data_IF_162256424705
#
_entry.id   IF_162256424705
#
_cell.length_a   1.000
_cell.length_b   1.000
_cell.length_c   1.000
_cell.angle_alpha   90.00
_cell.angle_beta   90.00
_cell.angle_gamma   90.00
#
_symmetry.space_group_name_H-M   'P 1'
#
loop_
_entity.id
_entity.type
_entity.pdbx_description
1 polymer ?
#
# COMPACT_ATOMS: atom_id res chain seq x y z
N UNK A 1 -53.03 24.39 1.51
CA UNK A 1 -52.36 23.71 2.61
C UNK A 1 -51.63 22.82 2.03
N UNK A 2 -50.16 23.74 2.48
CA UNK A 2 -48.78 23.19 2.38
C UNK A 2 -48.61 21.53 2.73
N UNK A 3 -48.11 20.93 2.44
CA UNK A 3 -46.87 19.76 2.93
C UNK A 3 -46.19 19.49 2.50
N UNK A 4 -44.89 19.99 2.55
CA UNK A 4 -43.64 19.94 2.02
C UNK A 4 -43.01 18.28 1.42
N UNK A 5 -42.60 17.97 1.11
CA UNK A 5 -41.74 16.86 0.66
C UNK A 5 -40.19 17.05 0.96
N UNK A 6 -39.97 16.01 2.12
CA UNK A 6 -38.52 15.88 2.81
C UNK A 6 -38.64 14.06 2.72
N UNK A 7 -37.98 13.41 1.33
CA UNK A 7 -37.35 12.64 1.40
C UNK A 7 -35.78 12.82 1.64
N UNK A 8 -34.91 12.78 2.62
CA UNK A 8 -33.59 12.54 2.56
C UNK A 8 -33.06 11.55 2.00
N UNK A 9 -32.61 11.77 0.98
CA UNK A 9 -32.03 10.38 0.09
C UNK A 9 -30.72 10.81 0.44
N UNK A 10 -30.08 9.81 1.36
CA UNK A 10 -28.74 9.65 1.97
C UNK A 10 -27.74 9.63 0.30
N UNK A 11 -27.35 10.86 0.43
CA UNK A 11 -26.64 10.94 -0.65
C UNK A 11 -25.08 10.21 0.00
N UNK A 12 -25.25 8.83 -0.24
CA UNK A 12 -23.59 8.35 -0.15
C UNK A 12 -22.68 8.90 -1.27
N UNK A 13 -21.58 9.47 -0.29
CA UNK A 13 -20.61 10.02 -1.10
C UNK A 13 -20.08 9.42 -2.42
N UNK A 14 -19.77 9.44 -3.22
CA UNK A 14 -19.51 8.24 -4.34
C UNK A 14 -18.37 8.09 -4.51
N UNK A 15 -18.18 6.78 -4.81
CA UNK A 15 -16.88 6.02 -3.92
C UNK A 15 -15.96 6.55 -5.36
N UNK A 16 -14.78 6.93 -4.87
CA UNK A 16 -13.86 7.06 -5.95
C UNK A 16 -13.54 6.80 -7.19
N UNK A 17 -14.01 6.98 -8.13
CA UNK A 17 -14.48 6.23 -9.28
C UNK A 17 -13.37 4.97 -10.14
N UNK A 18 -13.71 4.21 -10.37
CA UNK A 18 -12.83 3.42 -11.10
C UNK A 18 -11.90 4.74 -12.19
N UNK A 19 -12.16 5.49 -12.65
CA UNK A 19 -11.55 6.29 -13.15
C UNK A 19 -10.12 7.31 -12.38
N UNK A 20 -10.03 7.43 -11.00
CA UNK A 20 -9.25 7.69 -10.26
C UNK A 20 -8.18 6.82 -10.13
N UNK A 21 -8.56 5.18 -10.18
CA UNK A 21 -7.61 4.69 -9.62
C UNK A 21 -6.74 4.11 -11.05
N UNK A 22 -7.37 4.36 -12.41
CA UNK A 22 -6.85 4.03 -13.45
C UNK A 22 -5.80 5.12 -14.02
N UNK A 23 -6.46 6.86 -13.50
CA UNK A 23 -5.67 7.55 -13.38
C UNK A 23 -4.19 7.93 -12.59
N UNK A 24 -4.33 6.97 -11.43
CA UNK A 24 -3.11 6.72 -10.34
C UNK A 24 -2.90 5.99 -11.07
N UNK A 25 -2.50 4.77 -11.67
CA UNK A 25 -1.86 3.51 -12.19
C UNK A 25 -1.39 4.10 -13.27
N UNK A 26 -2.21 4.67 -14.32
CA UNK A 26 -1.32 5.86 -15.86
C UNK A 26 -0.46 6.24 -15.62
N UNK A 27 -0.66 7.51 -13.93
CA UNK A 27 0.07 8.13 -13.76
C UNK A 27 1.55 7.85 -13.42
N UNK A 28 1.61 6.23 -12.19
CA UNK A 28 2.61 5.36 -12.18
C UNK A 28 3.28 4.94 -13.35
N UNK A 29 2.71 4.30 -14.20
CA UNK A 29 3.07 4.25 -16.13
C UNK A 29 4.01 4.98 -16.73
N UNK A 30 3.48 6.51 -16.41
CA UNK A 30 4.22 7.58 -16.88
C UNK A 30 5.66 7.78 -16.32
N UNK A 31 5.49 7.99 -14.53
CA UNK A 31 6.44 8.07 -13.76
C UNK A 31 7.60 6.83 -13.83
N UNK A 32 6.94 5.63 -14.30
CA UNK A 32 8.05 4.52 -14.64
C UNK A 32 8.86 4.58 -15.84
N UNK A 33 8.08 5.26 -16.47
CA UNK A 33 8.56 5.65 -18.34
C UNK A 33 9.78 6.92 -18.43
N UNK A 34 9.35 7.60 -17.61
CA UNK A 34 10.54 8.64 -17.56
C UNK A 34 11.39 8.55 -16.88
N UNK A 35 11.13 7.60 -15.47
CA UNK A 35 12.35 6.75 -14.71
C UNK A 35 13.17 6.03 -15.50
N UNK A 36 12.63 4.90 -16.72
CA UNK A 36 13.47 4.17 -17.54
C UNK A 36 14.25 5.17 -18.47
N UNK A 37 14.00 6.17 -19.23
CA UNK A 37 14.62 7.11 -19.85
C UNK A 37 15.97 7.53 -19.17
N UNK A 38 15.18 7.88 -18.07
CA UNK A 38 16.75 8.72 -17.13
C UNK A 38 17.81 7.71 -16.66
N UNK A 39 17.47 6.61 -16.79
CA UNK A 39 18.46 5.66 -16.27
C UNK A 39 19.39 5.36 -17.71
N UNK A 40 18.63 5.07 -18.91
CA UNK A 40 19.11 4.98 -20.14
C UNK A 40 20.07 6.03 -20.35
N UNK A 41 19.78 7.22 -20.37
CA UNK A 41 20.56 8.87 -20.14
C UNK A 41 21.66 8.61 -19.02
N UNK A 42 21.08 8.45 -17.87
CA UNK A 42 22.31 7.71 -16.78
C UNK A 42 23.36 7.07 -17.47
N UNK A 43 23.35 6.24 -18.53
CA UNK A 43 24.15 4.95 -18.82
C UNK A 43 25.06 5.67 -19.82
N UNK A 44 24.21 6.55 -20.61
CA UNK A 44 25.38 7.50 -21.61
C UNK A 44 25.88 8.07 -21.38
N UNK A 45 25.94 8.78 -20.19
CA UNK A 45 26.63 9.92 -19.67
C UNK A 45 27.70 9.03 -18.66
N UNK A 46 27.73 8.03 -17.86
CA UNK A 46 28.58 6.98 -17.26
C UNK A 46 29.14 6.89 -18.53
N UNK A 47 28.98 6.35 -19.57
CA UNK A 47 30.18 6.04 -20.93
C UNK A 47 30.98 7.41 -21.53
N UNK A 48 30.13 8.24 -21.65
CA UNK A 48 30.61 9.63 -21.70
C UNK A 48 31.91 9.95 -20.87
N UNK A 49 31.24 9.59 -19.97
CA UNK A 49 32.61 10.23 -18.63
C UNK A 49 33.97 9.27 -18.62
N UNK A 50 33.46 7.91 -19.17
CA UNK A 50 34.76 6.93 -19.34
C UNK A 50 35.52 7.76 -20.47
N UNK A 51 34.98 7.50 -21.30
CA UNK A 51 35.80 8.22 -22.57
C UNK A 51 36.46 9.59 -22.57
N UNK A 52 35.57 11.15 -21.64
CA UNK A 52 36.38 12.06 -21.25
C UNK A 52 37.56 11.47 -20.82
N UNK A 53 37.71 10.73 -19.69
CA UNK A 53 39.09 10.21 -18.86
C UNK A 53 40.22 9.98 -19.59
N UNK A 54 39.17 8.63 -20.63
CA UNK A 54 40.91 7.90 -21.89
C UNK A 54 41.18 9.42 -22.51
N UNK A 55 40.55 10.41 -22.78
CA UNK A 55 41.64 11.46 -23.73
C UNK A 55 42.31 12.42 -22.93
N UNK A 56 42.08 12.42 -21.95
CA UNK A 56 43.30 13.30 -20.58
C UNK A 56 42.61 15.04 -20.94
N UNK A 57 41.57 14.65 -21.14
CA UNK A 57 41.10 16.24 -21.51
C UNK A 57 40.13 16.93 -20.35
N UNK A 58 40.60 17.72 -19.87
CA UNK A 58 40.29 17.74 -18.35
C UNK A 58 38.81 18.86 -18.85
N UNK A 59 38.60 19.60 -19.40
CA UNK A 59 37.87 20.44 -19.70
C UNK A 59 36.25 19.52 -19.88
N UNK A 60 36.85 18.27 -21.21
CA UNK A 60 35.95 17.36 -21.32
C UNK A 60 35.42 16.43 -20.29
N UNK A 61 36.29 16.07 -19.41
CA UNK A 61 36.02 14.99 -17.77
C UNK A 61 35.01 16.32 -17.06
N UNK A 62 35.27 17.52 -17.03
CA UNK A 62 34.12 18.46 -16.35
C UNK A 62 32.75 18.36 -16.37
N UNK A 63 32.87 18.64 -17.97
CA UNK A 63 31.78 18.94 -18.90
C UNK A 63 30.72 17.35 -18.40
N UNK A 64 31.43 16.16 -18.81
CA UNK A 64 30.37 14.39 -18.40
C UNK A 64 30.54 14.49 -17.13
N UNK A 65 31.05 14.87 -16.26
CA UNK A 65 30.73 14.86 -15.00
C UNK A 65 29.72 15.97 -14.54
N UNK A 66 29.29 17.04 -14.93
CA UNK A 66 28.18 17.79 -14.79
C UNK A 66 27.13 17.19 -15.39
N UNK A 67 26.97 16.86 -16.73
CA UNK A 67 26.00 16.04 -17.52
C UNK A 67 25.67 14.75 -16.36
N UNK A 68 26.51 13.99 -15.92
CA UNK A 68 26.29 13.03 -15.10
C UNK A 68 26.08 13.25 -13.66
N UNK A 69 26.00 14.24 -12.98
CA UNK A 69 25.33 14.73 -12.04
C UNK A 69 24.06 15.15 -12.16
N UNK A 70 24.00 15.92 -13.04
CA UNK A 70 22.27 16.51 -13.77
C UNK A 70 21.43 15.17 -14.26
N UNK A 71 21.84 13.93 -14.68
CA UNK A 71 21.23 12.63 -14.67
C UNK A 71 20.55 11.53 -13.92
N UNK A 72 21.79 11.64 -12.49
CA UNK A 72 21.63 11.32 -11.33
C UNK A 72 20.27 12.23 -10.33
N UNK A 73 20.07 13.60 -10.73
CA UNK A 73 19.10 14.03 -10.13
C UNK A 73 18.26 13.78 -10.58
N UNK A 74 18.34 13.60 -11.85
CA UNK A 74 16.49 13.49 -12.76
C UNK A 74 16.03 11.74 -12.46
N UNK A 75 16.98 10.94 -12.07
CA UNK A 75 16.56 9.63 -11.76
C UNK A 75 16.27 9.94 -10.30
N UNK A 76 17.01 10.57 -9.80
CA UNK A 76 16.40 10.62 -7.98
C UNK A 76 15.30 11.04 -7.25
N UNK A 77 14.67 12.29 -8.85
CA UNK A 77 13.29 13.17 -9.07
C UNK A 77 12.49 12.05 -9.50
N UNK A 78 12.09 11.28 -10.70
CA UNK A 78 11.82 10.35 -10.68
C UNK A 78 11.36 9.16 -9.53
N UNK A 79 12.40 8.96 -9.17
CA UNK A 79 11.94 8.01 -8.20
C UNK A 79 11.56 8.12 -6.73
N UNK A 80 11.63 9.69 -7.00
CA UNK A 80 10.67 10.55 -5.29
C UNK A 80 9.08 10.60 -5.92
N UNK A 81 9.02 10.76 -7.74
CA UNK A 81 7.55 10.71 -8.60
C UNK A 81 6.94 9.82 -7.94
N UNK A 82 7.52 8.44 -8.25
CA UNK A 82 7.44 7.34 -8.27
C UNK A 82 6.75 6.95 -7.13
N UNK A 83 8.06 7.22 -5.97
CA UNK A 83 7.62 6.56 -4.81
C UNK A 83 5.96 7.52 -4.04
N UNK A 84 6.30 8.45 -4.18
CA UNK A 84 4.79 9.40 -4.13
C UNK A 84 3.48 8.58 -4.35
N UNK A 85 3.44 8.38 -5.65
CA UNK A 85 2.24 8.10 -6.72
C UNK A 85 1.65 6.92 -5.63
N UNK A 86 3.04 5.60 -5.82
CA UNK A 86 3.07 4.58 -5.05
C UNK A 86 2.10 4.53 -3.85
N UNK A 87 2.39 5.73 -2.84
CA UNK A 87 2.06 5.69 -1.38
C UNK A 87 0.57 6.42 -1.69
N UNK A 88 -0.06 7.28 -2.59
CA UNK A 88 -1.36 7.85 -2.72
C UNK A 88 -2.11 6.99 -3.18
N UNK A 89 -1.83 5.72 -3.82
CA UNK A 89 -2.49 4.91 -4.24
C UNK A 89 -3.06 3.33 -3.35
N UNK A 90 -1.81 2.86 -2.56
CA UNK A 90 -2.10 2.86 -1.23
C UNK A 90 -3.07 3.48 -0.16
N UNK A 91 -2.45 4.47 0.35
CA UNK A 91 -3.70 5.01 0.86
C UNK A 91 -5.26 4.92 0.21
N UNK A 92 -5.90 5.17 -0.82
CA UNK A 92 -6.80 5.08 -1.57
C UNK A 92 -6.97 3.54 -1.60
N UNK A 93 -6.87 2.46 -1.86
CA UNK A 93 -6.78 1.59 -1.50
C UNK A 93 -7.36 1.28 -0.17
N UNK A 94 -6.39 1.27 1.09
CA UNK A 94 -7.30 1.01 2.40
C UNK A 94 -8.33 1.81 2.77
N UNK A 95 -8.18 2.83 2.24
CA UNK A 95 -9.29 3.63 2.68
C UNK A 95 -10.58 3.04 1.84
N UNK A 96 -10.81 2.41 0.78
CA UNK A 96 -11.73 1.78 0.04
C UNK A 96 -12.15 0.59 0.81
N UNK A 97 -11.27 -0.36 1.50
CA UNK A 97 -11.20 -1.38 2.31
C UNK A 97 -11.96 -0.87 3.37
N UNK A 98 -11.63 0.15 4.32
CA UNK A 98 -12.36 0.78 5.16
C UNK A 98 -14.27 1.31 4.65
N UNK A 99 -14.39 1.78 4.10
CA UNK A 99 -15.90 2.26 3.33
C UNK A 99 -16.35 0.81 2.80
N UNK A 100 -15.98 0.26 2.85
CA UNK A 100 -16.33 -1.17 2.24
C UNK A 100 -16.90 -2.42 3.57
N UNK A 101 -15.93 -1.95 4.48
CA UNK A 101 -16.21 -2.81 5.75
C UNK A 101 -17.27 -1.93 6.30
N UNK A 102 -17.09 -0.63 6.02
CA UNK A 102 -18.42 -0.21 7.20
C UNK A 102 -19.69 -0.72 6.42
N UNK A 103 -20.09 -0.32 4.86
CA UNK A 103 -21.58 -1.03 4.28
C UNK A 103 -21.65 -2.08 5.11
N UNK A 104 -20.67 -3.11 5.28
CA UNK A 104 -20.84 -4.67 5.20
C UNK A 104 -21.46 -4.45 6.59
N UNK A 105 -20.78 -4.17 7.78
CA UNK A 105 -21.06 -3.75 9.13
C UNK A 105 -22.73 -3.16 9.26
N UNK A 106 -23.68 -1.95 8.01
CA UNK A 106 -24.18 -1.44 8.33
C UNK A 106 -25.13 -2.65 7.71
N UNK A 107 -25.09 -3.34 6.57
CA UNK A 107 -25.93 -3.95 6.07
C UNK A 107 -26.16 -5.51 6.95
N UNK A 108 -25.02 -6.13 7.56
CA UNK A 108 -25.17 -6.54 8.24
C UNK A 108 -25.72 -6.68 9.97
N UNK A 109 -26.12 -5.24 9.86
CA UNK A 109 -27.24 -4.93 11.47
C UNK A 109 -28.10 -4.57 10.86
N UNK A 110 -28.37 -4.11 9.62
CA UNK A 110 -30.20 -3.82 9.19
C UNK A 110 -30.72 -5.40 9.15
N UNK A 111 -30.16 -6.60 8.47
CA UNK A 111 -30.34 -7.54 8.01
C UNK A 111 -30.54 -8.66 9.33
N UNK A 112 -29.84 -7.72 10.70
CA UNK A 112 -30.22 -9.05 11.87
C UNK A 112 -31.05 -8.22 12.53
N UNK A 113 -31.42 -7.18 12.28
CA UNK A 113 -32.40 -6.16 12.86
C UNK A 113 -33.96 -6.74 12.36
N UNK A 114 -34.18 -6.74 11.04
CA UNK A 114 -35.00 -7.60 10.06
C UNK A 114 -35.59 -9.00 11.08
N UNK A 115 -34.16 -9.67 11.18
CA UNK A 115 -34.35 -11.21 11.38
C UNK A 115 -34.74 -11.20 12.43
N UNK A 116 -34.59 -10.18 13.80
CA UNK A 116 -35.16 -9.98 15.15
C UNK A 116 -36.78 -9.91 14.62
N UNK A 117 -36.86 -8.90 14.06
CA UNK A 117 -38.51 -8.75 13.69
C UNK A 117 -39.29 -9.60 13.14
N UNK A 118 -39.16 -10.31 12.55
CA UNK A 118 -39.47 -11.38 11.61
C UNK A 118 -39.59 -12.87 13.12
N UNK A 119 -38.65 -12.90 13.75
CA UNK A 119 -38.68 -13.91 15.27
C UNK A 119 -39.61 -13.51 15.89
N UNK A 120 -40.15 -12.24 16.00
CA UNK A 120 -40.95 -12.24 16.94
C UNK A 120 -42.05 -12.38 16.16
N UNK A 121 -42.47 -11.93 14.97
CA UNK A 121 -43.86 -12.42 14.26
C UNK A 121 -43.60 -13.66 14.21
N UNK A 122 -43.02 -15.11 14.07
CA UNK A 122 -43.00 -15.95 14.40
C UNK A 122 -43.80 -16.60 15.67
N UNK A 123 -43.11 -15.78 16.76
CA UNK A 123 -43.59 -16.01 18.33
C UNK A 123 -45.76 -15.30 18.21
N UNK A 124 -46.06 -14.34 17.25
CA UNK A 124 -47.22 -13.90 17.16
C UNK A 124 -48.31 -15.12 16.90
N UNK A 125 -47.34 -15.69 15.62
CA UNK A 125 -47.70 -17.02 14.65
C UNK A 125 -48.26 -17.91 15.69
N UNK A 126 -47.18 -18.58 16.36
CA UNK A 126 -47.80 -19.11 17.26
C UNK A 126 -48.31 -19.15 18.35
N UNK A 127 -48.67 -18.02 19.03
CA UNK A 127 -49.59 -17.98 19.74
C UNK A 127 -50.78 -17.91 19.41
N UNK A 128 -51.13 -16.98 17.97
CA UNK A 128 -52.15 -17.29 17.31
C UNK A 128 -52.96 -18.93 16.91
N UNK A 129 -51.77 -19.51 16.56
CA UNK A 129 -52.19 -21.11 16.19
C UNK A 129 -52.40 -21.46 17.37
N UNK A 130 -52.07 -21.54 18.48
CA UNK A 130 -52.75 -21.92 20.29
C UNK A 130 -53.95 -21.58 19.93
N UNK A 131 -54.02 -20.60 20.31
CA UNK A 131 -55.90 -19.93 20.28
C UNK A 131 -56.82 -20.26 19.16
N UNK A 132 -56.19 -20.40 18.10
CA UNK A 132 -57.09 -21.70 17.19
C UNK A 132 -57.50 -23.04 17.57
N UNK A 133 -56.68 -23.73 17.71
CA UNK A 133 -56.62 -25.07 18.65
C UNK A 133 -57.25 -24.84 19.80
N UNK A 134 -57.51 -24.27 20.40
CA UNK A 134 -58.47 -23.68 21.71
C UNK A 134 -59.67 -23.62 21.44
N UNK A 135 -60.06 -22.90 20.23
CA UNK A 135 -61.21 -22.75 19.13
C UNK A 135 -61.65 -24.07 18.21
N UNK A 136 -60.87 -24.93 18.23
CA UNK A 136 -61.57 -26.25 17.51
C UNK A 136 -61.83 -25.57 16.60
N UNK A 137 -61.70 -24.83 15.81
CA UNK A 137 -62.47 -24.51 14.04
C UNK A 137 -61.14 -24.72 13.52
N UNK A 138 -61.21 -25.51 13.04
CA UNK A 138 -60.24 -26.39 11.71
C UNK A 138 -59.87 -25.50 10.86
N UNK A 139 -60.99 -24.42 10.17
CA UNK A 139 -60.27 -23.25 9.31
C UNK A 139 -59.42 -22.77 9.56
N UNK A 140 -59.72 -21.58 11.06
CA UNK A 140 -58.79 -20.88 11.98
C UNK A 140 -57.00 -21.89 11.92
N UNK A 141 -57.32 -23.39 12.51
CA UNK A 141 -55.98 -23.72 12.81
C UNK A 141 -55.41 -23.55 11.43
N UNK A 142 -56.09 -24.43 9.86
CA UNK A 142 -55.21 -24.19 8.55
C UNK A 142 -54.99 -22.98 8.47
N UNK A 143 -55.28 -21.76 8.35
CA UNK A 143 -54.79 -20.66 7.94
C UNK A 143 -54.00 -20.16 9.46
N UNK A 144 -53.62 -20.59 10.22
CA UNK A 144 -52.54 -20.11 11.52
C UNK A 144 -51.68 -21.13 11.30
N UNK A 145 -51.74 -22.12 11.02
CA UNK A 145 -50.67 -22.90 10.30
C UNK A 145 -49.76 -22.48 9.19
N UNK A 146 -50.50 -22.09 8.23
CA UNK A 146 -49.96 -21.23 6.83
C UNK A 146 -49.33 -20.18 7.01
N UNK A 147 -49.59 -19.26 8.12
CA UNK A 147 -49.41 -17.63 8.57
C UNK A 147 -47.88 -18.46 8.95
N UNK A 148 -47.71 -19.05 10.62
CA UNK A 148 -46.24 -19.79 11.21
C UNK A 148 -45.55 -20.44 10.09
N UNK A 149 -45.85 -20.96 9.31
CA UNK A 149 -45.30 -21.59 8.17
C UNK A 149 -43.90 -20.36 7.11
N UNK A 150 -45.03 -19.71 6.77
CA UNK A 150 -44.74 -18.35 5.90
C UNK A 150 -44.04 -17.97 6.65
N UNK A 151 -44.00 -17.37 8.17
CA UNK A 151 -42.96 -16.30 8.82
C UNK A 151 -41.67 -17.27 9.39
N UNK A 152 -41.71 -18.52 9.60
CA UNK A 152 -40.38 -19.68 9.53
C UNK A 152 -39.69 -19.32 8.32
N UNK A 153 -40.37 -19.71 6.90
CA UNK A 153 -39.41 -19.32 5.91
C UNK A 153 -38.85 -17.87 5.79
N UNK A 154 -39.56 -16.88 6.33
CA UNK A 154 -38.88 -15.37 6.19
C UNK A 154 -37.59 -15.76 7.05
N UNK A 155 -37.82 -16.33 8.28
CA UNK A 155 -36.48 -16.26 9.29
C UNK A 155 -35.53 -17.35 8.64
N UNK A 156 -35.96 -18.47 8.20
CA UNK A 156 -34.71 -19.07 7.64
C UNK A 156 -34.27 -18.23 6.53
N UNK A 157 -34.97 -17.62 5.51
CA UNK A 157 -34.68 -16.49 4.51
C UNK A 157 -33.41 -15.14 5.45
N UNK A 158 -33.57 -14.46 6.12
CA UNK A 158 -32.77 -13.58 7.05
C UNK A 158 -31.93 -14.40 7.27
N UNK A 159 -32.02 -15.72 8.22
CA UNK A 159 -30.31 -16.37 8.75
C UNK A 159 -29.44 -16.46 7.63
N UNK A 160 -29.97 -17.02 6.37
CA UNK A 160 -29.25 -17.13 4.78
C UNK A 160 -28.32 -16.25 4.60
N UNK A 161 -29.43 -14.96 4.77
CA UNK A 161 -28.69 -13.21 4.42
C UNK A 161 -27.77 -13.17 5.24
N UNK A 162 -28.26 -13.37 6.91
CA UNK A 162 -27.23 -12.77 7.62
C UNK A 162 -25.73 -13.59 7.29
N UNK A 163 -25.79 -14.85 7.42
CA UNK A 163 -24.67 -15.26 6.87
C UNK A 163 -23.98 -14.92 6.01
N UNK A 164 -24.32 -14.73 4.57
CA UNK A 164 -23.88 -14.36 3.40
C UNK A 164 -22.91 -13.01 3.99
N UNK A 165 -23.41 -11.89 4.42
CA UNK A 165 -23.34 -10.62 4.76
C UNK A 165 -21.70 -10.81 5.72
N UNK A 166 -22.03 -11.94 6.87
CA UNK A 166 -20.72 -12.31 7.47
C UNK A 166 -19.45 -12.82 6.43
N UNK A 167 -19.75 -13.74 5.44
CA UNK A 167 -18.92 -14.46 4.50
C UNK A 167 -18.45 -13.29 4.21
N UNK A 168 -19.28 -11.81 3.30
CA UNK A 168 -19.02 -11.28 2.72
C UNK A 168 -17.78 -10.14 3.42
N UNK A 169 -18.26 -10.18 4.81
CA UNK A 169 -16.97 -8.60 5.77
C UNK A 169 -16.16 -9.82 5.66
N UNK A 170 -15.64 -10.86 6.03
CA UNK A 170 -15.09 -12.14 6.55
C UNK A 170 -14.21 -12.21 5.09
N UNK A 171 -14.52 -11.59 4.18
CA UNK A 171 -13.18 -11.60 2.69
C UNK A 171 -13.01 -10.26 2.47
N UNK A 172 -13.88 -8.98 3.04
CA UNK A 172 -13.44 -7.82 2.76
C UNK A 172 -12.25 -7.71 3.75
N UNK A 173 -12.39 -8.10 5.16
CA UNK A 173 -11.53 -8.40 6.59
C UNK A 173 -9.79 -8.95 5.84
N UNK A 174 -10.19 -10.02 5.27
CA UNK A 174 -8.85 -10.53 4.62
C UNK A 174 -8.26 -9.83 3.56
N UNK A 175 -9.11 -9.16 2.78
CA UNK A 175 -8.47 -8.30 1.55
C UNK A 175 -7.82 -6.85 2.34
N UNK A 176 -8.59 -6.58 3.22
CA UNK A 176 -8.02 -5.61 3.77
C UNK A 176 -6.59 -5.86 4.82
N UNK A 177 -6.82 -7.03 5.33
CA UNK A 177 -4.96 -7.54 6.10
C UNK A 177 -4.29 -7.48 4.88
N UNK A 178 -4.49 -8.09 4.01
CA UNK A 178 -3.17 -8.41 3.02
C UNK A 178 -3.00 -6.91 2.16
N UNK A 179 -3.59 -5.79 2.00
CA UNK A 179 -3.01 -4.69 1.64
C UNK A 179 -2.11 -4.15 2.61
N UNK A 180 -2.70 -4.51 3.95
CA UNK A 180 -2.04 -4.09 4.81
C UNK A 180 -0.43 -4.60 5.09
N UNK A 181 -0.35 -5.50 5.12
CA UNK A 181 0.93 -6.70 4.84
C UNK A 181 1.60 -6.22 3.55
N UNK A 182 0.77 -5.70 2.76
CA UNK A 182 2.09 -5.16 1.58
C UNK A 182 2.30 -4.35 1.49
N UNK A 183 1.34 -3.23 2.16
CA UNK A 183 2.05 -2.01 2.15
C UNK A 183 3.39 -1.77 3.53
N UNK A 184 3.12 -3.11 4.30
CA UNK A 184 4.47 -3.06 5.49
C UNK A 184 5.65 -3.47 4.31
N UNK A 185 5.39 -4.67 3.17
CA UNK A 185 6.67 -5.23 2.98
C UNK A 185 7.29 -4.14 2.03
N UNK A 186 6.36 -3.46 1.41
CA UNK A 186 6.99 -2.42 0.46
C UNK A 186 7.17 -1.82 1.41
N UNK A 187 6.80 -1.10 2.06
CA UNK A 187 7.92 -0.03 3.50
C UNK A 187 8.90 -0.60 3.58
N UNK A 188 9.27 -1.86 4.51
CA UNK A 188 10.65 -2.97 4.87
C UNK A 188 11.32 -2.74 3.50
N UNK A 189 11.07 -2.89 2.29
CA UNK A 189 11.98 -3.04 1.18
C UNK A 189 12.57 -2.03 1.22
N UNK A 190 11.97 -0.88 1.13
CA UNK A 190 12.64 0.49 0.96
C UNK A 190 13.36 0.76 2.34
N UNK A 191 13.42 0.44 3.57
CA UNK A 191 14.11 0.52 4.45
C UNK A 191 15.14 0.18 4.29
N UNK A 192 15.54 -1.36 3.67
CA UNK A 192 16.35 -2.40 3.59
C UNK A 192 17.46 -1.22 2.40
N UNK A 193 16.90 -0.66 1.70
CA UNK A 193 17.62 -0.15 0.52
C UNK A 193 17.97 1.06 0.58
N UNK A 194 17.61 1.50 1.84
CA UNK A 194 18.41 3.27 2.37
C UNK A 194 19.34 2.63 3.24
N UNK A 195 19.11 1.75 4.64
CA UNK A 195 20.20 1.25 5.44
C UNK A 195 21.67 0.87 4.45
N UNK A 196 21.54 0.04 3.11
CA UNK A 196 22.79 -0.11 3.00
C UNK A 196 23.57 0.73 1.91
N UNK A 197 22.62 2.19 2.18
CA UNK A 197 23.82 2.82 1.33
C UNK A 197 24.17 3.63 2.27
N UNK A 198 23.61 4.11 3.20
CA UNK A 198 24.04 4.84 4.30
C UNK A 198 25.27 3.95 5.31
N UNK A 199 25.45 2.61 5.20
CA UNK A 199 26.54 1.82 5.70
C UNK A 199 27.73 1.65 4.64
N UNK A 200 27.54 2.29 3.38
CA UNK A 200 28.35 2.64 2.45
C UNK A 200 28.68 3.82 2.89
N UNK A 201 28.59 4.87 3.23
CA UNK A 201 28.69 6.30 2.95
C UNK A 201 29.68 6.48 4.16
N UNK A 202 29.57 5.53 5.30
CA UNK A 202 30.44 5.61 6.30
C UNK A 202 31.51 5.68 6.47
N UNK A 203 31.39 3.75 6.09
CA UNK A 203 32.94 3.40 5.46
C UNK A 203 34.35 4.35 4.47
N UNK A 204 33.10 4.78 3.63
CA UNK A 204 33.92 5.77 2.96
C UNK A 204 34.78 7.24 3.29
N UNK A 205 34.18 7.14 4.27
CA UNK A 205 35.30 8.31 5.25
C UNK A 205 35.90 8.43 5.99
N UNK A 206 36.52 6.53 6.30
CA UNK A 206 38.14 6.29 7.42
C UNK A 206 39.13 6.73 5.92
N UNK A 207 39.41 6.48 5.11
CA UNK A 207 40.51 6.61 4.84
C UNK A 207 41.25 7.66 3.90
N UNK A 208 40.90 8.82 4.34
CA UNK A 208 42.09 10.07 3.93
C UNK A 208 42.28 11.09 4.85
N UNK A 209 43.00 10.65 6.83
CA UNK A 209 43.66 11.75 7.23
C UNK A 209 45.00 10.80 7.44
N UNK A 210 46.37 11.47 6.99
CA UNK A 210 47.90 11.14 7.83
C UNK A 210 48.53 10.66 7.07
N UNK A 211 49.56 10.70 6.74
CA UNK A 211 51.03 10.50 6.30
C UNK A 211 51.53 11.40 5.50
N UNK A 212 52.06 12.83 6.23
CA UNK A 212 52.33 14.00 5.17
C UNK A 212 53.09 14.58 6.43
N UNK A 213 54.31 14.23 7.15
CA UNK A 213 55.47 15.51 7.80
C UNK A 213 56.25 14.16 8.29
N UNK A 214 57.28 13.53 7.68
CA UNK A 214 58.23 13.09 8.55
C UNK A 214 59.35 13.42 8.34
N UNK A 215 59.87 14.28 9.32
CA UNK A 215 61.17 15.26 8.90
C UNK A 215 62.30 14.54 9.47
N UNK A 216 63.27 14.13 8.39
CA UNK A 216 64.50 13.81 8.18
C UNK A 216 65.58 14.94 9.13
N UNK A 217 65.57 14.78 10.38
CA UNK A 217 66.98 15.54 10.86
C UNK A 217 67.56 14.10 11.90
N UNK A 218 68.48 13.98 12.20
CA UNK A 218 69.52 13.27 13.14
C UNK A 218 70.78 12.46 12.46
N UNK A 219 71.69 12.78 12.84
CA UNK A 219 73.08 12.21 12.69
C UNK A 219 74.27 12.04 11.66
N UNK A 220 74.58 13.03 11.76
CA UNK A 220 76.08 12.52 11.42
C UNK A 220 76.50 11.68 12.23
N UNK A 221 77.47 10.62 11.89
CA UNK A 221 78.17 9.74 12.65
C UNK A 221 79.30 9.57 11.34
N UNK A 222 80.87 9.58 11.62
CA UNK A 222 82.18 8.88 10.71
C UNK A 222 82.27 7.98 11.30
N UNK A 223 82.39 6.76 10.61
CA UNK A 223 83.70 6.10 10.71
C UNK A 223 84.38 5.35 9.76
N UNK A 224 85.73 5.32 9.52
CA UNK A 224 86.16 4.84 8.71
C UNK A 224 86.79 3.48 8.19
N UNK A 225 86.54 3.03 7.32
CA UNK A 225 87.38 1.60 7.59
C UNK A 225 87.65 1.10 6.16
N UNK A 226 88.90 1.27 5.81
CA UNK A 226 89.62 0.90 4.33
C UNK A 226 89.80 -0.99 4.51
N UNK A 227 89.37 -0.86 3.02
CA UNK A 227 88.91 -1.94 1.93
C UNK A 227 89.77 -3.25 2.15
N UNK A 228 89.96 -4.19 1.43
CA UNK A 228 90.87 -5.32 0.72
C UNK A 228 90.43 -6.53 0.17
N UNK A 229 91.54 -6.44 -0.97
CA UNK A 229 91.21 -7.15 -1.63
C UNK A 229 90.43 -8.98 -1.16
N UNK A 230 89.62 -9.62 -2.18
CA UNK A 230 90.34 -10.42 -3.33
C UNK A 230 88.77 -11.94 -4.03
N UNK A 231 89.84 -11.78 -5.33
CA UNK A 231 89.76 -13.24 -6.24
C UNK A 231 87.63 -12.57 -6.78
#
# INVERSE_FOLDING_TARGET
>A
MLVFSLGALAQTPPPASKDGVRADREKMRASGAELQKDREQLKRDEQALRDARKSGDPAKVKAAEDKLRASRGEVRGDRKQLDADRQKLEKDRLQRDRERLQADREKLKANQAELKRDQGQVKRDEQALRDARKSGDPARIKAAEEKLRASRKEVAGGRRQVEADRKRMERDRERARDHREQARRDDDRRGERRGDRDDRRDKGKGYAKGQGKGKSEWAHSEKKGRGNKDR
#
